data_IF_477840899254
#
_entry.id   IF_477840899254
#
_cell.length_a   1.000
_cell.length_b   1.000
_cell.length_c   1.000
_cell.angle_alpha   90.00
_cell.angle_beta   90.00
_cell.angle_gamma   90.00
#
_symmetry.space_group_name_H-M   'P 1'
#
loop_
_entity.id
_entity.type
_entity.pdbx_description
1 polymer ?
#
# COMPACT_ATOMS: atom_id res chain seq x y z
N UNK A 1 9.85 -19.29 7.05
CA UNK A 1 10.14 -18.13 6.47
C UNK A 1 9.87 -17.11 7.74
N UNK A 2 10.43 -15.91 7.98
CA UNK A 2 10.26 -14.88 9.36
C UNK A 2 8.98 -14.03 9.17
N UNK A 3 8.92 -13.89 9.96
CA UNK A 3 7.60 -12.76 10.53
C UNK A 3 8.54 -11.27 10.15
N UNK A 4 7.68 -10.52 9.44
CA UNK A 4 8.29 -9.33 8.95
C UNK A 4 8.50 -8.22 9.77
N UNK A 5 7.08 -8.69 10.92
CA UNK A 5 6.89 -7.60 12.63
C UNK A 5 8.30 -7.62 13.11
N UNK A 6 8.50 -9.11 13.32
CA UNK A 6 9.66 -9.59 15.08
C UNK A 6 10.54 -10.75 14.78
N UNK A 7 10.88 -10.81 13.23
CA UNK A 7 11.65 -11.69 12.68
C UNK A 7 11.77 -13.24 13.52
N UNK A 8 10.57 -13.51 14.29
CA UNK A 8 10.28 -15.22 14.83
C UNK A 8 9.77 -15.77 13.19
N UNK A 9 10.44 -17.19 13.78
CA UNK A 9 9.80 -18.44 12.99
C UNK A 9 7.81 -17.39 12.54
N UNK A 10 7.47 -18.01 11.39
CA UNK A 10 5.72 -18.04 11.16
C UNK A 10 5.26 -18.91 11.56
N UNK A 11 3.70 -18.79 12.07
CA UNK A 11 2.59 -19.92 12.52
C UNK A 11 2.06 -19.41 11.29
N UNK A 12 1.55 -20.66 10.72
CA UNK A 12 0.93 -21.52 9.66
C UNK A 12 -0.40 -21.01 9.83
N UNK A 13 -1.13 -20.68 11.29
CA UNK A 13 -2.80 -20.04 11.02
C UNK A 13 -2.23 -18.60 10.65
N UNK A 14 -1.02 -18.19 11.03
CA UNK A 14 -0.91 -16.67 10.94
C UNK A 14 -0.26 -16.12 9.88
N UNK A 15 0.25 -16.86 8.76
CA UNK A 15 0.79 -16.66 7.78
C UNK A 15 0.83 -15.44 7.15
N UNK A 16 1.66 -14.03 7.10
CA UNK A 16 2.95 -14.45 7.20
C UNK A 16 3.70 -13.87 8.18
N UNK A 17 3.09 -13.84 9.15
CA UNK A 17 3.16 -13.43 10.70
C UNK A 17 3.82 -14.79 11.60
N UNK A 18 3.90 -14.34 13.06
CA UNK A 18 4.12 -15.54 13.67
C UNK A 18 3.00 -15.21 15.25
N UNK A 19 2.14 -14.67 15.04
CA UNK A 19 0.38 -14.18 16.02
C UNK A 19 -0.10 -13.13 15.22
N UNK A 20 -1.59 -13.51 15.71
CA UNK A 20 -2.59 -12.38 15.67
C UNK A 20 -1.61 -10.74 16.31
N UNK A 21 -0.69 -10.69 17.38
CA UNK A 21 -0.24 -9.03 17.82
C UNK A 21 -0.19 -9.16 16.58
N UNK A 22 1.22 -9.47 15.71
CA UNK A 22 2.18 -8.97 14.84
C UNK A 22 1.01 -8.68 13.37
N UNK A 23 -0.13 -9.41 13.19
CA UNK A 23 -0.77 -8.85 12.35
C UNK A 23 -1.82 -7.56 12.28
N UNK A 24 -2.05 -7.72 13.96
CA UNK A 24 -2.71 -6.00 14.41
C UNK A 24 -1.64 -4.85 13.93
N UNK A 25 -0.66 -5.22 14.51
CA UNK A 25 0.33 -3.94 14.49
C UNK A 25 0.36 -3.85 12.92
N UNK A 26 1.00 -4.85 11.82
CA UNK A 26 1.07 -4.42 10.78
C UNK A 26 -0.28 -4.01 9.84
N UNK A 27 -1.43 -4.00 10.56
CA UNK A 27 -2.59 -3.37 9.84
C UNK A 27 -2.82 -1.92 10.42
N UNK A 28 -2.04 -2.08 11.52
CA UNK A 28 -1.74 0.23 12.19
C UNK A 28 -1.12 0.38 11.71
N UNK A 29 0.12 0.39 10.64
CA UNK A 29 1.23 0.73 9.93
C UNK A 29 0.12 1.04 8.56
N UNK A 30 -0.21 0.11 8.01
CA UNK A 30 -0.94 0.64 7.06
C UNK A 30 -2.20 1.59 7.21
N UNK A 31 -2.93 1.09 8.41
CA UNK A 31 -4.28 2.50 8.57
C UNK A 31 -3.47 3.60 9.04
N UNK A 32 -1.87 3.71 9.44
CA UNK A 32 -1.63 4.83 9.88
C UNK A 32 -0.23 6.02 8.75
N UNK A 33 -0.66 5.26 7.37
CA UNK A 33 -0.07 5.47 6.83
C UNK A 33 1.72 5.32 6.38
N UNK A 34 1.93 4.67 7.27
CA UNK A 34 3.50 4.05 7.53
C UNK A 34 4.15 3.64 6.55
N UNK A 35 3.43 3.35 5.56
CA UNK A 35 3.82 2.51 4.44
C UNK A 35 3.26 3.63 3.26
N UNK A 36 3.46 4.30 3.08
CA UNK A 36 3.11 5.43 2.73
C UNK A 36 4.33 5.64 1.71
N UNK A 37 4.07 5.66 0.24
CA UNK A 37 5.73 6.27 -0.51
C UNK A 37 5.75 7.45 -0.66
N UNK A 38 6.74 7.76 0.13
CA UNK A 38 7.10 9.69 -0.20
C UNK A 38 7.17 10.03 -2.05
N UNK A 39 6.82 10.84 -2.15
CA UNK A 39 6.68 11.81 -3.01
C UNK A 39 8.01 13.08 -2.95
N UNK A 40 8.83 12.84 -4.03
CA UNK A 40 9.56 13.84 -4.44
C UNK A 40 8.50 15.35 -4.54
N UNK A 41 9.42 16.45 -4.38
CA UNK A 41 8.42 17.57 -5.26
C UNK A 41 8.84 17.53 -6.16
N UNK A 42 10.20 16.81 -6.95
CA UNK A 42 10.00 17.14 -8.94
C UNK A 42 9.07 16.38 -9.37
N UNK A 43 8.62 15.34 -8.66
CA UNK A 43 7.39 14.27 -9.37
C UNK A 43 5.33 14.95 -9.10
N UNK A 44 5.53 16.03 -8.08
CA UNK A 44 4.12 16.04 -7.73
C UNK A 44 3.57 17.39 -8.73
N UNK A 45 3.53 17.58 -10.11
CA UNK A 45 3.25 18.17 -10.79
C UNK A 45 2.60 17.61 -12.26
N UNK A 46 2.73 16.00 -12.00
CA UNK A 46 2.24 15.28 -13.09
C UNK A 46 1.94 13.85 -13.03
N UNK A 47 1.03 13.59 -11.35
CA UNK A 47 0.73 12.57 -11.06
C UNK A 47 -0.97 12.75 -10.48
N UNK A 48 -1.36 13.46 -10.01
CA UNK A 48 -2.89 13.66 -9.97
C UNK A 48 -3.26 14.17 -10.49
N UNK A 49 -3.67 13.03 -12.30
CA UNK A 49 -4.36 13.02 -13.09
C UNK A 49 -5.03 12.04 -12.57
N UNK A 50 -6.43 12.15 -11.16
CA UNK A 50 -7.75 11.20 -11.36
C UNK A 50 -8.21 11.22 -12.75
N UNK A 51 -8.45 10.29 -13.32
CA UNK A 51 -9.52 9.73 -14.47
C UNK A 51 -10.90 9.83 -14.11
N UNK A 52 -11.41 11.00 -14.08
CA UNK A 52 -12.67 11.49 -14.21
C UNK A 52 -12.94 13.40 -14.65
N UNK A 53 -13.90 12.99 -16.03
CA UNK A 53 -14.38 13.88 -16.70
C UNK A 53 -13.32 14.68 -17.25
N UNK A 54 -14.50 14.88 -18.76
CA UNK A 54 -14.48 15.22 -20.10
C UNK A 54 -13.42 14.74 -20.89
N UNK A 55 -13.55 13.94 -21.30
CA UNK A 55 -13.02 13.16 -22.79
C UNK A 55 -14.70 13.30 -24.23
N UNK A 56 -13.97 14.01 -25.05
CA UNK A 56 -15.15 14.65 -25.84
C UNK A 56 -15.15 13.31 -26.64
N UNK A 57 -16.16 13.05 -28.11
CA UNK A 57 -16.73 11.73 -28.46
C UNK A 57 -15.74 11.67 -29.59
N UNK A 58 -14.90 10.79 -29.63
CA UNK A 58 -13.58 9.98 -30.70
C UNK A 58 -14.60 9.74 -32.02
N UNK A 59 -14.47 10.44 -32.63
CA UNK A 59 -15.16 10.31 -33.94
C UNK A 59 -14.32 9.38 -34.92
N UNK A 60 -14.35 8.13 -35.29
CA UNK A 60 -13.60 7.29 -36.39
C UNK A 60 -14.36 7.68 -37.90
N UNK A 61 -13.10 8.03 -38.44
CA UNK A 61 -13.07 8.84 -39.81
C UNK A 61 -13.24 6.92 -40.91
#
# INVERSE_FOLDING_TARGET
MTCPICHKDTDPKYKPFCSRRCADVDLGRWLTGSYAIPVTDEEADETLSDGHEDAPPIRPN
#
